data_IF_249068973126
#
_entry.id   IF_249068973126
#
_cell.length_a   1.000
_cell.length_b   1.000
_cell.length_c   1.000
_cell.angle_alpha   90.00
_cell.angle_beta   90.00
_cell.angle_gamma   90.00
#
_symmetry.space_group_name_H-M   'P 1'
#
loop_
_entity.id
_entity.type
_entity.pdbx_description
1 polymer ?
#
# COMPACT_ATOMS: atom_id res chain seq x y z
N UNK A 1 3.30 13.78 22.66
CA UNK A 1 3.24 13.57 20.90
C UNK A 1 2.96 12.11 20.77
N UNK A 2 1.84 11.39 20.15
CA UNK A 2 1.48 10.38 20.05
C UNK A 2 2.15 8.95 19.26
N UNK A 3 2.55 8.18 19.85
CA UNK A 3 3.42 7.12 19.33
C UNK A 3 2.75 5.95 18.26
N UNK A 4 3.54 6.67 17.05
CA UNK A 4 3.58 5.99 16.16
C UNK A 4 3.34 4.32 16.24
N UNK A 5 2.68 3.86 15.97
CA UNK A 5 2.22 2.50 16.16
C UNK A 5 3.29 2.07 14.68
N UNK A 6 4.09 1.39 14.99
CA UNK A 6 4.66 0.75 13.70
C UNK A 6 4.18 0.30 13.31
N UNK A 7 4.95 -0.24 12.08
CA UNK A 7 3.42 -1.26 10.93
C UNK A 7 4.13 -2.96 11.22
N UNK A 8 3.02 -3.38 11.63
CA UNK A 8 2.55 -4.89 12.20
C UNK A 8 3.10 -5.95 11.14
N UNK A 9 3.98 -7.18 11.49
CA UNK A 9 4.34 -8.28 10.34
C UNK A 9 3.13 -8.10 9.91
N UNK A 10 1.85 -8.55 10.02
CA UNK A 10 0.27 -8.82 9.50
C UNK A 10 0.13 -7.74 8.24
N UNK A 11 0.48 -6.34 8.69
CA UNK A 11 -0.20 -5.53 7.61
C UNK A 11 1.30 -5.64 6.66
N UNK A 12 2.43 -5.78 6.94
CA UNK A 12 3.37 -5.29 6.30
C UNK A 12 3.26 -6.89 4.64
N UNK A 13 2.86 -7.72 5.49
CA UNK A 13 2.28 -9.21 4.51
C UNK A 13 1.40 -8.77 3.44
N UNK A 14 0.34 -8.06 3.96
CA UNK A 14 -1.32 -7.61 3.33
C UNK A 14 -0.56 -6.88 2.85
N UNK A 15 0.12 -5.93 2.93
CA UNK A 15 0.54 -4.86 1.82
C UNK A 15 1.15 -5.06 0.39
N UNK A 16 2.84 -6.30 1.04
CA UNK A 16 3.24 -6.98 -0.25
C UNK A 16 2.33 -7.73 -0.92
N UNK A 17 1.74 -8.33 -0.42
CA UNK A 17 0.53 -9.62 -1.14
C UNK A 17 -0.44 -8.68 -2.13
N UNK A 18 -1.09 -7.56 -1.36
CA UNK A 18 -1.84 -7.02 -2.46
C UNK A 18 -1.82 -5.76 -3.14
N UNK A 19 -0.44 -5.30 -3.00
CA UNK A 19 0.12 -4.08 -3.59
C UNK A 19 0.08 -4.48 -5.34
N UNK A 20 0.00 -5.13 -5.83
CA UNK A 20 0.02 -5.76 -7.09
C UNK A 20 -1.31 -5.36 -8.13
N UNK A 21 -2.10 -5.70 -7.01
CA UNK A 21 -3.59 -6.11 -7.71
C UNK A 21 -4.50 -4.98 -6.68
N UNK A 22 -4.10 -4.35 -6.20
CA UNK A 22 -4.89 -3.19 -5.28
C UNK A 22 -4.61 -2.09 -5.30
N UNK A 23 -5.53 -1.38 -5.53
CA UNK A 23 -5.29 0.46 -5.02
C UNK A 23 -4.77 0.89 -4.26
N UNK A 24 -4.64 2.05 -3.73
CA UNK A 24 -4.14 2.63 -2.40
C UNK A 24 -5.60 2.93 -1.57
N UNK A 25 -6.80 2.87 -2.15
CA UNK A 25 -7.76 3.33 -1.44
C UNK A 25 -8.61 1.54 -1.11
N UNK A 26 -8.44 0.75 -1.92
CA UNK A 26 -8.36 -0.76 -1.64
C UNK A 26 -6.93 -1.17 -0.35
N UNK A 27 -6.53 -0.63 -0.69
CA UNK A 27 -5.37 -1.09 0.54
C UNK A 27 -5.77 -0.25 1.86
N UNK A 28 -6.28 0.79 1.76
CA UNK A 28 -7.03 1.41 2.98
C UNK A 28 -7.56 0.91 3.83
N UNK A 29 -8.60 0.20 2.72
CA UNK A 29 -9.89 -0.69 3.60
C UNK A 29 -9.09 -1.73 4.01
N UNK A 30 -8.02 -2.59 3.50
CA UNK A 30 -7.35 -3.88 4.20
C UNK A 30 -6.52 -2.98 5.60
N UNK A 31 -6.07 -2.25 5.84
CA UNK A 31 -5.13 -1.63 6.38
C UNK A 31 -5.79 -0.41 7.29
N UNK A 32 -6.75 -0.87 8.57
CA UNK A 32 -8.00 0.08 8.94
C UNK A 32 -6.96 0.86 9.85
N UNK A 33 -7.17 2.16 9.42
CA UNK A 33 -5.82 3.07 11.00
C UNK A 33 -5.03 3.55 10.06
N UNK A 34 -4.64 3.10 9.02
CA UNK A 34 -3.25 3.26 7.80
C UNK A 34 -3.75 4.33 6.87
N UNK A 35 -3.43 5.60 6.98
CA UNK A 35 -3.52 6.70 5.90
C UNK A 35 -3.08 6.24 4.52
N UNK A 36 -3.46 6.85 3.32
CA UNK A 36 -3.14 6.94 2.30
C UNK A 36 -1.63 7.11 1.91
N UNK A 37 -1.12 8.27 2.73
CA UNK A 37 0.09 8.74 2.98
C UNK A 37 1.62 7.69 3.48
N UNK A 38 1.10 7.11 4.69
CA UNK A 38 1.52 6.40 5.29
C UNK A 38 2.13 5.05 4.43
N UNK A 39 0.70 4.40 3.59
CA UNK A 39 0.75 3.26 2.66
C UNK A 39 1.67 3.75 1.76
N UNK A 40 1.70 4.59 1.31
CA UNK A 40 2.53 5.75 0.15
C UNK A 40 3.88 5.35 0.46
N UNK A 41 3.97 5.78 1.82
CA UNK A 41 5.76 6.12 2.30
C UNK A 41 6.25 4.10 2.77
N UNK A 42 5.26 3.75 3.12
CA UNK A 42 5.93 2.58 3.17
C UNK A 42 6.30 1.25 1.90
N UNK A 43 4.90 1.69 0.78
CA UNK A 43 5.31 1.08 -0.30
C UNK A 43 6.94 1.37 -0.72
N UNK A 44 7.37 2.39 -0.90
CA UNK A 44 8.64 3.06 -1.33
C UNK A 44 9.88 2.36 -0.47
N UNK A 45 9.44 2.35 0.77
CA UNK A 45 10.51 2.09 1.69
C UNK A 45 10.43 0.08 1.06
N UNK A 46 9.34 -0.62 1.08
CA UNK A 46 9.62 -1.85 0.46
C UNK A 46 10.21 -2.21 -1.21
N UNK A 47 9.81 -1.29 -1.92
CA UNK A 47 10.33 -1.43 -2.73
C UNK A 47 12.03 -1.27 -3.28
N UNK A 48 12.89 0.31 -1.99
CA UNK A 48 14.13 0.21 -1.74
C UNK A 48 14.30 -0.77 -1.14
N UNK A 49 14.13 -1.72 -0.43
CA UNK A 49 14.05 -2.86 0.43
C UNK A 49 14.16 -4.14 -0.57
N UNK A 50 13.96 -4.22 -1.88
CA UNK A 50 13.39 -5.21 -2.40
C UNK A 50 12.57 -6.17 -2.04
N UNK A 51 11.29 -5.75 -1.08
CA UNK A 51 10.42 -6.76 -0.86
C UNK A 51 9.15 -6.72 -1.74
N UNK A 52 9.17 -5.32 -1.89
CA UNK A 52 8.38 -5.83 -3.57
C UNK A 52 8.97 -4.98 -4.71
N UNK A 53 8.93 -6.47 -5.93
CA UNK A 53 9.40 -6.39 -6.96
C UNK A 53 8.51 -5.66 -7.74
N UNK A 54 8.50 -5.15 -8.86
CA UNK A 54 7.85 -4.66 -10.01
C UNK A 54 6.58 -3.65 -9.74
N UNK A 55 5.89 -3.52 -11.18
CA UNK A 55 5.19 -2.20 -11.01
C UNK A 55 3.51 -3.05 -10.42
N UNK A 56 2.66 -1.88 -10.13
CA UNK A 56 1.15 -2.42 -10.66
C UNK A 56 0.62 -3.19 -11.53
N UNK A 57 -0.26 -3.95 -12.19
CA UNK A 57 -1.22 -4.24 -13.05
C UNK A 57 -1.62 -3.41 -13.54
N UNK A 58 -1.68 -3.17 -15.19
CA UNK A 58 -2.23 -2.24 -15.99
C UNK A 58 -3.98 -1.73 -15.75
N UNK A 59 -4.56 -3.02 -15.29
CA UNK A 59 -5.99 -2.91 -14.74
C UNK A 59 -5.90 -2.23 -13.01
N UNK A 60 -5.19 -2.33 -12.67
CA UNK A 60 -4.33 -1.71 -11.16
C UNK A 60 -4.34 -0.23 -11.64
N UNK A 61 -4.01 0.26 -12.45
CA UNK A 61 -3.39 1.72 -12.60
C UNK A 61 -4.74 2.58 -12.89
N UNK A 62 -5.61 1.61 -14.34
CA UNK A 62 -6.83 2.22 -14.77
C UNK A 62 -8.13 2.75 -13.50
N UNK A 63 -7.63 1.19 -12.50
CA UNK A 63 -9.03 1.88 -11.53
C UNK A 63 -8.31 2.65 -10.63
N UNK A 64 -7.34 2.66 -10.44
CA UNK A 64 -6.83 3.72 -9.57
C UNK A 64 -6.98 5.25 -10.10
N UNK A 65 -6.90 5.62 -11.08
CA UNK A 65 -7.08 6.77 -12.06
C UNK A 65 -8.22 6.98 -12.23
N UNK A 66 -9.42 6.13 -12.37
CA UNK A 66 -10.74 6.41 -12.41
C UNK A 66 -11.21 6.79 -10.38
N UNK A 67 -10.64 6.06 -9.67
CA UNK A 67 -11.12 6.77 -8.05
C UNK A 67 -10.30 8.10 -8.12
N UNK A 68 -10.09 8.68 -9.14
CA UNK A 68 -9.51 9.88 -8.22
C UNK A 68 -10.44 11.15 -9.09
N UNK A 69 -11.36 10.49 -10.11
CA UNK A 69 -12.00 11.52 -11.16
C UNK A 69 -13.08 11.80 -10.03
#
# INVERSE_FOLDING_TARGET
>A
MAKRKGWKFSEEKILINNYHTATIDELRGLLPGREPDSINAKIKRFKKAGKIKGGKTEETISRAYDQRK
#
